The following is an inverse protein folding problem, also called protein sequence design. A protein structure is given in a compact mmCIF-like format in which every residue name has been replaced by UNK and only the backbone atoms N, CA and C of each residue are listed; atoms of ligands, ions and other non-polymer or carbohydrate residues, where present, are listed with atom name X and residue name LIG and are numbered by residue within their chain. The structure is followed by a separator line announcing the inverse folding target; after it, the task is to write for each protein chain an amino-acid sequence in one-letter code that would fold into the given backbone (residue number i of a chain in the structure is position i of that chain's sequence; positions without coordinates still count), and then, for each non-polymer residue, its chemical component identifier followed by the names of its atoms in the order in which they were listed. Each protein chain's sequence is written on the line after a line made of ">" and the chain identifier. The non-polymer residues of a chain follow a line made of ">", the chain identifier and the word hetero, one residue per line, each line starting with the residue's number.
data_IF_343002309460
#
_entry.id   IF_343002309460
#
_cell.length_a   1.000
_cell.length_b   1.000
_cell.length_c   1.000
_cell.angle_alpha   90.00
_cell.angle_beta   90.00
_cell.angle_gamma   90.00
#
_symmetry.space_group_name_H-M   'P 1'
#
loop_
_entity.id
_entity.type
_entity.pdbx_description
1 polymer ?
#
# COMPACT_ATOMS: atom_id res chain seq x y z
N UNK A 1 -44.19 -33.71 25.67
CA UNK A 1 -44.76 -33.25 25.04
C UNK A 1 -44.25 -32.33 23.35
N UNK A 2 -44.88 -33.23 22.68
CA UNK A 2 -44.82 -32.36 21.29
C UNK A 2 -45.90 -31.48 20.86
N UNK A 3 -45.43 -30.44 20.80
CA UNK A 3 -46.83 -29.24 20.27
C UNK A 3 -47.00 -29.99 19.12
N UNK A 4 -48.14 -29.87 17.87
CA UNK A 4 -48.21 -30.10 16.62
C UNK A 4 -47.85 -28.75 16.09
N UNK A 5 -46.76 -29.14 14.33
CA UNK A 5 -46.78 -28.27 13.72
C UNK A 5 -47.38 -27.02 13.66
N UNK A 6 -48.95 -27.68 12.98
CA UNK A 6 -50.03 -26.47 12.80
C UNK A 6 -50.25 -25.40 13.80
N UNK A 7 -50.51 -25.74 15.44
CA UNK A 7 -50.14 -25.25 16.39
C UNK A 7 -49.21 -23.91 16.46
N UNK A 8 -47.66 -24.44 16.09
CA UNK A 8 -46.85 -23.99 15.79
C UNK A 8 -46.84 -22.44 15.17
N UNK A 9 -47.45 -22.94 13.93
CA UNK A 9 -47.76 -22.16 12.32
C UNK A 9 -48.80 -21.32 12.71
N UNK A 10 -49.57 -21.56 13.69
CA UNK A 10 -50.76 -20.46 13.91
C UNK A 10 -50.37 -19.50 14.80
N UNK A 11 -49.45 -19.53 15.61
CA UNK A 11 -49.18 -19.09 16.75
C UNK A 11 -48.27 -18.17 16.13
N UNK A 12 -46.84 -18.59 15.44
CA UNK A 12 -45.98 -17.62 14.47
C UNK A 12 -46.76 -16.71 13.84
N UNK A 13 -47.42 -16.83 12.84
CA UNK A 13 -48.67 -15.85 12.28
C UNK A 13 -49.25 -14.99 12.63
N UNK A 14 -49.99 -15.10 14.17
CA UNK A 14 -50.36 -14.74 14.74
C UNK A 14 -49.55 -13.21 15.82
N UNK A 15 -48.34 -14.17 15.42
CA UNK A 15 -47.24 -12.99 16.24
C UNK A 15 -47.07 -12.06 15.26
N UNK A 16 -46.80 -12.51 13.98
CA UNK A 16 -46.37 -11.72 12.91
C UNK A 16 -47.47 -10.68 12.46
N UNK A 17 -48.70 -10.91 12.29
CA UNK A 17 -49.58 -9.72 12.72
C UNK A 17 -50.00 -9.19 13.05
N UNK A 18 -49.91 -9.38 14.29
CA UNK A 18 -49.71 -8.56 15.45
C UNK A 18 -48.89 -7.42 15.24
N UNK A 19 -47.21 -7.19 15.17
CA UNK A 19 -46.46 -6.73 14.48
C UNK A 19 -46.80 -5.87 13.81
N UNK A 20 -46.84 -6.39 12.53
CA UNK A 20 -47.34 -5.53 11.25
C UNK A 20 -48.50 -4.20 11.51
N UNK A 21 -49.13 -4.64 12.23
CA UNK A 21 -50.85 -4.13 12.68
C UNK A 21 -50.41 -2.36 13.64
N UNK A 22 -49.18 -2.75 14.11
CA UNK A 22 -48.34 -1.03 14.55
C UNK A 22 -48.30 -0.36 13.88
N UNK A 23 -48.98 1.04 13.83
CA UNK A 23 -48.80 2.03 12.62
C UNK A 23 -47.13 2.47 13.11
N UNK A 24 -46.47 2.35 12.56
CA UNK A 24 -44.96 3.00 12.51
C UNK A 24 -45.28 4.58 11.90
N UNK A 25 -45.32 5.33 12.75
CA UNK A 25 -45.44 7.00 12.56
C UNK A 25 -43.81 7.07 11.57
N UNK A 26 -44.07 7.28 10.14
CA UNK A 26 -43.15 7.74 9.36
C UNK A 26 -42.72 9.27 9.72
N UNK A 27 -41.23 8.93 10.18
CA UNK A 27 -40.86 10.16 10.24
C UNK A 27 -40.35 11.84 8.86
N UNK A 28 -40.93 12.25 9.01
CA UNK A 28 -41.17 13.65 8.42
C UNK A 28 -39.61 13.56 7.46
N UNK A 29 -38.76 12.91 7.69
CA UNK A 29 -37.67 12.94 7.10
C UNK A 29 -36.95 11.22 7.50
N UNK A 30 -37.30 10.42 6.30
CA UNK A 30 -36.96 9.11 6.77
C UNK A 30 -35.06 8.66 6.43
N UNK A 31 -34.91 9.72 5.21
CA UNK A 31 -33.10 9.74 4.49
C UNK A 31 -32.59 10.28 5.19
N UNK A 32 -33.01 11.48 6.39
CA UNK A 32 -32.15 12.01 7.80
C UNK A 32 -32.12 11.05 8.58
N UNK A 33 -33.37 10.73 9.06
CA UNK A 33 -33.03 9.69 10.12
C UNK A 33 -32.50 8.47 9.78
N UNK A 34 -32.53 7.77 8.54
CA UNK A 34 -31.35 6.78 8.23
C UNK A 34 -29.85 7.08 8.37
N UNK A 35 -29.95 8.26 7.72
CA UNK A 35 -28.25 8.76 7.77
C UNK A 35 -27.90 8.97 9.43
N UNK A 36 -28.76 10.00 10.06
CA UNK A 36 -28.52 9.81 11.79
C UNK A 36 -28.40 8.63 12.17
N UNK A 37 -29.03 7.47 11.46
CA UNK A 37 -28.87 6.29 12.23
C UNK A 37 -27.78 5.73 11.99
N UNK A 38 -26.98 5.71 11.16
CA UNK A 38 -25.84 4.92 10.29
C UNK A 38 -24.49 5.36 11.49
N UNK A 39 -24.29 7.12 11.25
CA UNK A 39 -23.84 7.26 11.93
C UNK A 39 -23.66 7.66 13.49
N UNK A 40 -25.08 7.13 14.12
CA UNK A 40 -24.80 6.70 15.12
C UNK A 40 -24.22 5.32 15.41
N UNK A 41 -24.48 4.50 15.15
CA UNK A 41 -24.07 2.70 14.87
C UNK A 41 -22.73 2.94 14.15
N UNK A 42 -22.29 4.15 13.82
CA UNK A 42 -20.75 4.14 13.32
C UNK A 42 -19.79 4.76 14.23
N UNK A 43 -20.60 5.95 15.12
CA UNK A 43 -19.85 6.19 16.48
C UNK A 43 -19.84 4.97 17.76
N UNK A 44 -20.84 4.50 17.40
CA UNK A 44 -20.60 3.57 18.48
C UNK A 44 -19.78 2.20 18.60
N UNK A 45 -19.69 1.99 16.98
CA UNK A 45 -19.09 1.04 16.21
C UNK A 45 -17.19 1.44 16.63
N UNK A 46 -17.08 2.82 16.35
CA UNK A 46 -15.57 3.27 16.70
C UNK A 46 -15.58 3.21 18.34
N UNK A 47 -16.65 3.37 19.29
CA UNK A 47 -15.66 3.56 20.69
C UNK A 47 -16.58 2.32 21.25
N UNK A 48 -17.03 0.92 20.71
CA UNK A 48 -17.28 -0.27 21.46
C UNK A 48 -16.44 -1.40 20.33
N UNK A 49 -15.75 -0.68 18.81
CA UNK A 49 -15.00 -1.37 18.07
C UNK A 49 -13.28 -1.92 18.50
N UNK A 50 -12.83 -1.84 19.77
CA UNK A 50 -11.82 -2.08 20.59
C UNK A 50 -11.85 -2.97 21.41
N UNK A 51 -13.72 -3.90 21.38
CA UNK A 51 -13.76 -4.91 22.18
C UNK A 51 -13.89 -6.00 21.29
N UNK A 52 -14.74 -5.69 20.48
CA UNK A 52 -15.78 -6.26 19.14
C UNK A 52 -15.23 -7.04 18.03
N UNK A 53 -13.29 -6.41 17.45
CA UNK A 53 -13.09 -7.05 16.93
C UNK A 53 -13.01 -8.46 16.64
N UNK A 54 -12.00 -8.71 17.99
CA UNK A 54 -12.17 -10.13 18.48
C UNK A 54 -13.16 -11.07 18.42
N UNK A 55 -14.58 -10.76 18.59
CA UNK A 55 -15.77 -11.06 18.88
C UNK A 55 -16.31 -11.28 17.63
N UNK A 56 -16.11 -10.43 16.69
CA UNK A 56 -16.68 -10.71 14.63
C UNK A 56 -16.12 -11.66 14.46
N UNK A 57 -14.66 -11.73 14.27
CA UNK A 57 -13.61 -12.87 13.98
C UNK A 57 -14.27 -14.36 14.11
N UNK A 58 -14.77 -14.89 15.65
CA UNK A 58 -14.54 -16.00 15.86
C UNK A 58 -16.59 -16.02 15.87
N UNK A 59 -17.30 -14.83 15.97
CA UNK A 59 -19.02 -15.33 15.68
C UNK A 59 -19.03 -15.98 13.61
N UNK A 60 -18.07 -15.27 13.08
CA UNK A 60 -18.44 -15.34 11.34
C UNK A 60 -17.86 -16.94 11.21
N UNK A 61 -16.73 -17.36 11.97
CA UNK A 61 -16.28 -18.55 11.55
C UNK A 61 -17.29 -19.90 12.39
N UNK A 62 -18.06 -19.45 12.67
CA UNK A 62 -19.06 -20.38 14.01
C UNK A 62 -20.51 -20.45 12.85
N UNK A 63 -20.72 -19.44 12.15
CA UNK A 63 -21.33 -19.45 11.22
C UNK A 63 -21.28 -20.27 10.02
N UNK A 64 -20.41 -20.70 9.47
CA UNK A 64 -20.29 -21.29 8.47
C UNK A 64 -20.21 -22.79 8.33
N UNK A 65 -20.21 -22.97 9.40
CA UNK A 65 -20.35 -24.94 9.66
C UNK A 65 -21.79 -25.89 9.06
N UNK A 66 -22.55 -24.83 9.04
CA UNK A 66 -23.83 -25.45 9.08
C UNK A 66 -24.39 -25.50 7.30
N UNK A 67 -24.19 -24.79 6.67
CA UNK A 67 -24.22 -24.98 5.09
C UNK A 67 -23.42 -25.96 4.11
N UNK A 68 -23.50 -26.81 4.46
CA UNK A 68 -22.86 -28.12 3.34
C UNK A 68 -24.19 -28.31 2.00
N UNK A 69 -24.18 -27.73 1.37
CA UNK A 69 -24.97 -28.22 -0.08
C UNK A 69 -23.77 -28.25 -1.10
N UNK A 70 -24.51 -29.39 -1.32
CA UNK A 70 -23.24 -30.08 -2.93
C UNK A 70 -23.49 -29.42 -3.85
N UNK A 71 -22.55 -28.29 -3.79
CA UNK A 71 -22.93 -27.81 -5.54
C UNK A 71 -21.36 -26.99 -5.70
N UNK A 72 -20.83 -27.31 -6.73
CA UNK A 72 -19.35 -26.86 -6.92
C UNK A 72 -19.38 -25.53 -6.95
N UNK A 73 -18.55 -24.51 -6.72
CA UNK A 73 -18.87 -23.41 -6.25
C UNK A 73 -17.81 -22.23 -7.86
N UNK A 74 -18.80 -22.23 -8.70
CA UNK A 74 -18.44 -20.77 -9.79
C UNK A 74 -18.21 -19.74 -8.84
N UNK A 75 -17.22 -19.52 -8.35
CA UNK A 75 -16.79 -17.87 -7.85
C UNK A 75 -15.56 -18.00 -6.49
N UNK A 76 -15.03 -17.64 -7.10
CA UNK A 76 -13.92 -17.22 -5.64
C UNK A 76 -14.18 -16.90 -4.44
N UNK A 77 -14.62 -17.61 -3.71
CA UNK A 77 -15.32 -17.20 -2.13
C UNK A 77 -13.88 -16.38 -1.19
N UNK A 78 -13.62 -15.13 -1.08
CA UNK A 78 -12.41 -14.70 0.24
C UNK A 78 -12.82 -15.79 1.39
N UNK A 79 -12.18 -16.37 1.77
CA UNK A 79 -11.71 -16.99 2.70
C UNK A 79 -11.16 -16.45 3.71
N UNK A 80 -11.73 -15.55 4.89
CA UNK A 80 -10.43 -15.10 6.24
C UNK A 80 -10.50 -15.64 6.72
N UNK A 81 -8.84 -16.62 6.88
CA UNK A 81 -8.01 -16.88 7.82
C UNK A 81 -9.30 -18.70 8.37
N UNK A 82 -8.99 -19.97 7.58
CA UNK A 82 -9.59 -20.66 7.39
C UNK A 82 -8.68 -21.77 8.42
N UNK A 83 -8.66 -21.86 9.36
CA UNK A 83 -7.83 -22.68 10.74
C UNK A 83 -7.88 -24.31 9.96
N UNK A 84 -8.13 -24.49 9.81
CA UNK A 84 -8.38 -26.01 8.97
C UNK A 84 -7.79 -26.25 7.41
N UNK A 85 -6.96 -24.77 6.88
CA UNK A 85 -6.56 -24.81 5.44
C UNK A 85 -4.65 -25.20 6.16
N UNK A 86 -4.28 -26.40 5.51
CA UNK A 86 -2.76 -26.70 5.57
C UNK A 86 -1.65 -25.33 5.51
N UNK A 87 -0.83 -25.10 5.91
CA UNK A 87 -0.04 -23.88 5.58
C UNK A 87 0.51 -24.08 3.73
N UNK A 88 0.65 -23.01 3.68
CA UNK A 88 1.01 -22.79 2.12
C UNK A 88 1.90 -24.25 1.94
N UNK A 89 1.48 -25.21 1.14
CA UNK A 89 2.01 -26.27 0.41
C UNK A 89 2.56 -25.85 -0.58
N UNK A 90 4.56 -25.86 -0.20
CA UNK A 90 5.16 -25.62 -1.75
C UNK A 90 5.12 -26.42 -2.51
N UNK A 91 3.90 -26.12 -3.35
CA UNK A 91 3.53 -26.43 -4.50
C UNK A 91 4.99 -25.84 -5.45
N UNK A 92 5.40 -26.78 -6.25
CA UNK A 92 6.51 -26.50 -7.30
C UNK A 92 6.01 -25.62 -8.45
N UNK A 93 6.29 -24.96 -8.89
CA UNK A 93 5.67 -24.14 -9.76
C UNK A 93 5.69 -24.44 -11.25
N UNK A 94 4.66 -25.14 -11.64
CA UNK A 94 4.77 -26.04 -12.54
C UNK A 94 5.90 -25.16 -13.54
N UNK A 95 6.64 -25.85 -14.36
CA UNK A 95 7.23 -25.19 -15.65
C UNK A 95 6.58 -24.35 -16.51
N UNK A 96 6.80 -23.12 -17.04
CA UNK A 96 5.89 -22.56 -18.39
C UNK A 96 5.49 -23.19 -18.79
N UNK A 97 4.41 -23.27 -19.45
CA UNK A 97 3.96 -24.50 -20.25
C UNK A 97 4.31 -23.21 -21.88
N UNK A 98 3.84 -24.02 -22.80
CA UNK A 98 4.58 -23.39 -24.17
C UNK A 98 3.59 -22.54 -24.98
N UNK A 99 2.72 -21.89 -23.89
CA UNK A 99 1.78 -20.64 -24.31
C UNK A 99 2.29 -19.16 -23.71
N UNK A 100 3.61 -19.11 -22.81
CA UNK A 100 3.87 -18.20 -22.19
C UNK A 100 4.23 -17.15 -23.21
N UNK A 101 3.86 -15.56 -23.34
CA UNK A 101 4.34 -14.46 -24.05
C UNK A 101 5.82 -14.08 -23.78
N UNK A 102 6.53 -13.66 -24.70
CA UNK A 102 7.58 -13.02 -24.91
C UNK A 102 7.36 -12.03 -23.20
N UNK A 103 8.28 -11.91 -21.90
CA UNK A 103 8.25 -11.10 -21.59
C UNK A 103 7.83 -9.13 -21.79
N UNK A 104 7.34 -8.41 -21.08
CA UNK A 104 6.88 -7.01 -21.92
C UNK A 104 7.77 -6.28 -21.23
N UNK A 105 8.15 -6.53 -19.95
CA UNK A 105 9.73 -5.83 -19.26
C UNK A 105 10.69 -6.85 -18.35
N UNK A 106 11.74 -6.28 -17.83
CA UNK A 106 12.09 -7.41 -16.90
C UNK A 106 11.60 -7.11 -15.54
N UNK A 107 10.65 -6.69 -15.01
CA UNK A 107 10.26 -6.44 -13.46
C UNK A 107 8.69 -6.84 -14.33
N UNK A 108 8.04 -7.41 -13.12
CA UNK A 108 6.82 -7.98 -12.81
C UNK A 108 5.93 -6.05 -12.98
N UNK A 109 4.47 -6.39 -13.71
CA UNK A 109 3.62 -5.10 -13.97
C UNK A 109 3.00 -5.61 -13.57
N UNK A 110 1.55 -4.64 -13.11
CA UNK A 110 0.42 -5.00 -12.79
C UNK A 110 -0.57 -3.75 -13.98
N UNK A 111 -1.26 -4.50 -15.10
CA UNK A 111 -1.94 -3.94 -16.23
C UNK A 111 -2.97 -4.69 -16.21
N UNK A 112 -4.30 -4.06 -17.19
CA UNK A 112 -5.11 -4.78 -17.37
C UNK A 112 -5.91 -6.05 -16.37
N UNK A 113 -6.22 -5.51 -14.81
CA UNK A 113 -6.53 -6.47 -14.11
C UNK A 113 -5.80 -7.71 -13.71
N UNK A 114 -4.44 -7.53 -14.05
CA UNK A 114 -3.51 -8.92 -14.31
C UNK A 114 -1.74 -8.65 -13.28
N UNK A 115 -1.16 -9.12 -12.96
CA UNK A 115 0.10 -8.91 -13.00
C UNK A 115 0.69 -9.71 -14.22
N UNK A 116 1.73 -9.19 -14.91
CA UNK A 116 2.57 -9.36 -16.05
C UNK A 116 3.30 -9.77 -15.18
N UNK A 117 4.09 -10.86 -15.27
CA UNK A 117 5.64 -10.79 -14.32
C UNK A 117 6.70 -11.16 -15.77
N UNK A 118 7.89 -11.00 -15.19
CA UNK A 118 9.34 -10.10 -16.10
C UNK A 118 9.40 -11.83 -16.44
N UNK A 119 8.68 -12.73 -16.43
CA UNK A 119 8.82 -14.47 -16.78
C UNK A 119 7.72 -14.48 -18.27
N UNK A 120 7.09 -13.54 -18.40
CA UNK A 120 6.28 -13.55 -19.68
C UNK A 120 4.96 -14.20 -19.27
N UNK A 121 4.41 -14.71 -18.04
CA UNK A 121 2.99 -14.82 -17.09
C UNK A 121 2.27 -14.03 -17.29
N UNK A 122 0.90 -14.19 -17.38
CA UNK A 122 0.24 -13.23 -16.54
C UNK A 122 -0.52 -13.92 -15.43
N UNK A 123 -1.06 -13.29 -14.66
CA UNK A 123 -1.67 -14.08 -13.43
C UNK A 123 -3.07 -13.01 -12.99
N UNK A 124 -3.89 -13.04 -12.92
CA UNK A 124 -5.19 -12.51 -12.67
C UNK A 124 -5.65 -11.84 -11.38
N UNK A 125 -5.79 -10.34 -11.41
CA UNK A 125 -5.96 -10.13 -10.09
C UNK A 125 -7.48 -10.33 -9.53
N UNK A 126 -8.50 -11.69 -9.85
CA UNK A 126 -9.66 -11.58 -9.61
C UNK A 126 -10.18 -10.89 -8.11
N UNK A 127 -11.35 -10.14 -7.83
CA UNK A 127 -11.96 -10.00 -6.80
C UNK A 127 -10.78 -8.88 -5.81
N UNK A 128 -9.66 -8.36 -6.68
CA UNK A 128 -8.87 -7.51 -5.61
C UNK A 128 -9.37 -5.97 -5.37
N UNK A 129 -9.94 -5.64 -6.43
CA UNK A 129 -10.97 -4.19 -6.95
C UNK A 129 -9.02 -3.78 -7.98
N UNK A 130 -9.61 -2.20 -7.90
CA UNK A 130 -8.26 -1.44 -8.56
C UNK A 130 -6.66 -1.56 -7.32
N UNK A 131 -5.99 -2.37 -7.78
CA UNK A 131 -4.47 -1.92 -6.69
C UNK A 131 -3.81 -1.09 -7.81
N UNK A 132 -3.20 -0.16 -6.26
CA UNK A 132 -2.38 0.86 -6.30
C UNK A 132 -0.76 0.31 -6.24
N UNK A 133 -0.86 -0.83 -5.48
CA UNK A 133 0.41 -1.23 -5.42
C UNK A 133 0.79 -2.41 -5.17
N UNK A 134 2.04 -3.08 -5.50
CA UNK A 134 2.24 -4.03 -5.41
C UNK A 134 3.32 -4.89 -4.85
N UNK A 135 3.65 -5.75 -4.37
CA UNK A 135 5.41 -6.26 -3.79
C UNK A 135 5.29 -7.25 -3.84
N UNK A 136 6.51 -7.91 -4.69
CA UNK A 136 6.55 -9.08 -4.91
C UNK A 136 7.35 -9.64 -3.63
N UNK A 137 7.02 -11.03 -3.05
CA UNK A 137 7.37 -11.61 -2.00
C UNK A 137 9.14 -11.99 -2.42
N UNK A 138 9.86 -11.83 -1.49
CA UNK A 138 11.24 -12.50 -2.06
C UNK A 138 11.42 -14.29 -1.83
N UNK A 139 10.60 -14.73 -1.60
CA UNK A 139 10.52 -16.27 -1.79
C UNK A 139 9.80 -16.67 -3.10
N UNK A 140 9.35 -15.93 -3.49
CA UNK A 140 8.77 -16.04 -4.63
C UNK A 140 7.74 -16.73 -5.01
N UNK A 141 6.83 -16.52 -3.53
CA UNK A 141 5.73 -17.29 -3.42
C UNK A 141 4.69 -16.46 -3.98
N UNK A 142 4.37 -14.99 -4.18
CA UNK A 142 3.93 -14.54 -4.77
C UNK A 142 3.77 -13.08 -4.79
N UNK A 143 2.87 -12.65 -4.25
CA UNK A 143 2.52 -10.90 -4.05
C UNK A 143 1.84 -10.65 -3.03
N UNK A 144 1.93 -9.39 -2.12
CA UNK A 144 1.51 -9.01 -1.50
C UNK A 144 0.61 -7.60 -2.34
N UNK A 145 -0.83 -7.46 -2.53
CA UNK A 145 -1.19 -6.00 -3.28
C UNK A 145 -2.08 -5.18 -2.30
N UNK A 146 -1.45 -4.12 -2.83
CA UNK A 146 -2.49 -3.03 -1.60
C UNK A 146 -3.49 -2.32 -2.73
N UNK A 147 -5.16 -1.83 -2.32
CA UNK A 147 -5.85 -1.63 -2.89
C UNK A 147 -5.98 -0.23 -2.97
N UNK A 148 -6.61 0.30 -4.33
CA UNK A 148 -6.57 2.09 -4.11
C UNK A 148 -7.54 2.33 -2.94
N UNK A 149 -7.41 3.35 -2.58
CA UNK A 149 -7.98 3.74 -1.24
C UNK A 149 -9.77 3.81 -1.60
N UNK A 150 -10.83 3.29 -0.95
CA UNK A 150 -12.50 2.93 -1.34
C UNK A 150 -12.86 3.87 0.17
N UNK A 151 -14.45 3.92 0.16
CA UNK A 151 -15.05 4.72 1.06
C UNK A 151 -15.16 3.57 2.41
N UNK A 152 -14.51 2.29 2.12
CA UNK A 152 -14.51 1.47 3.49
C UNK A 152 -12.70 1.33 3.95
N UNK A 153 -11.89 2.03 3.34
CA UNK A 153 -10.77 2.30 3.24
C UNK A 153 -9.73 1.07 2.24
N UNK A 154 -8.60 1.23 2.53
CA UNK A 154 -7.57 0.16 2.04
C UNK A 154 -7.45 -1.39 2.40
N UNK A 155 -7.31 -2.23 1.72
CA UNK A 155 -6.89 -3.33 1.41
C UNK A 155 -6.01 -3.92 1.24
N UNK A 156 -5.28 -4.94 2.11
CA UNK A 156 -4.28 -5.89 1.39
C UNK A 156 -4.75 -7.16 1.23
N UNK A 157 -4.36 -7.36 0.20
CA UNK A 157 -4.22 -9.20 0.00
C UNK A 157 -3.37 -9.89 -0.07
N UNK A 158 -2.72 -10.91 -0.11
CA UNK A 158 -1.75 -11.83 -0.46
C UNK A 158 -2.23 -12.41 -1.95
N UNK A 159 -1.81 -12.52 -2.93
CA UNK A 159 -2.00 -13.24 -3.57
C UNK A 159 -0.92 -14.12 -3.99
N UNK A 160 -1.07 -15.78 -4.23
CA UNK A 160 -0.31 -16.57 -4.37
C UNK A 160 0.12 -16.88 -6.04
N UNK A 161 0.78 -17.34 -6.25
CA UNK A 161 1.77 -17.67 -7.53
C UNK A 161 0.65 -18.15 -8.50
N UNK A 162 -0.67 -18.83 -8.24
CA UNK A 162 -1.55 -19.60 -8.92
C UNK A 162 -2.70 -18.23 -9.24
N UNK A 163 -2.92 -17.10 -8.32
CA UNK A 163 -3.57 -15.93 -8.67
C UNK A 163 -4.48 -15.66 -7.45
N UNK A 164 -4.79 -16.73 -6.62
CA UNK A 164 -5.60 -16.70 -5.35
C UNK A 164 -5.64 -15.65 -4.39
N UNK A 165 -6.46 -14.58 -4.27
CA UNK A 165 -6.05 -13.64 -3.08
C UNK A 165 -6.56 -14.17 -2.12
N UNK A 166 -5.83 -13.83 -0.91
CA UNK A 166 -6.48 -13.38 0.36
C UNK A 166 -6.27 -12.33 1.01
N UNK A 167 -7.23 -11.98 1.99
CA UNK A 167 -7.44 -10.65 2.37
C UNK A 167 -6.67 -10.71 4.02
N UNK A 168 -5.73 -10.06 3.95
CA UNK A 168 -4.54 -9.56 5.13
C UNK A 168 -5.35 -8.60 6.09
N UNK A 169 -5.46 -7.83 5.72
CA UNK A 169 -6.38 -6.76 6.40
C UNK A 169 -7.01 -5.47 5.39
N UNK A 170 -8.81 -5.22 5.54
CA UNK A 170 -9.33 -4.02 5.51
C UNK A 170 -9.76 -3.05 6.71
N UNK A 171 -9.87 -2.05 5.80
CA UNK A 171 -10.70 -0.88 6.46
C UNK A 171 -9.42 0.07 6.96
N UNK A 172 -8.43 -0.09 6.15
CA UNK A 172 -7.19 1.55 6.25
C UNK A 172 -6.93 2.22 5.74
N UNK A 173 -6.73 3.42 6.67
CA UNK A 173 -6.46 4.25 5.78
C UNK A 173 -5.38 4.58 5.15
N UNK A 174 -4.36 3.81 5.42
CA UNK A 174 -3.13 3.88 4.84
C UNK A 174 -2.28 2.56 4.59
N UNK A 175 -2.23 2.11 3.89
CA UNK A 175 -0.88 0.63 4.43
C UNK A 175 0.37 0.61 3.66
N UNK A 176 1.67 0.37 4.93
CA UNK A 176 2.93 0.54 3.94
C UNK A 176 2.97 -1.15 3.94
N UNK A 177 4.34 -1.29 3.67
CA UNK A 177 4.83 -2.43 3.22
C UNK A 177 6.81 -1.98 3.87
N UNK A 178 7.30 -3.30 4.58
CA UNK A 178 8.78 -3.43 4.29
C UNK A 178 9.03 -3.25 3.21
N UNK A 179 10.67 -3.70 3.12
CA UNK A 179 11.71 -3.58 1.46
C UNK A 179 11.27 -5.50 1.00
N UNK A 180 10.86 -5.94 2.41
CA UNK A 180 11.16 -7.54 2.25
C UNK A 180 9.33 -8.13 2.47
N UNK A 181 8.60 -7.41 1.91
CA UNK A 181 7.30 -7.80 2.35
C UNK A 181 7.25 -8.81 3.65
N UNK A 182 7.99 -8.95 4.93
CA UNK A 182 7.36 -9.36 5.96
C UNK A 182 6.92 -8.97 6.89
N UNK A 183 7.12 -7.61 6.74
CA UNK A 183 6.23 -6.78 7.94
C UNK A 183 5.00 -5.28 7.35
N UNK A 184 3.80 -5.29 7.55
CA UNK A 184 3.30 -4.18 7.24
C UNK A 184 2.85 -3.46 8.67
N UNK A 185 3.04 -2.00 8.30
CA UNK A 185 2.10 -1.05 8.99
C UNK A 185 0.49 -0.39 8.76
N UNK A 186 -0.27 -0.37 9.11
CA UNK A 186 -1.41 0.34 8.45
C UNK A 186 -1.69 1.48 9.90
N UNK A 187 -2.55 2.29 8.99
CA UNK A 187 -3.23 3.10 9.79
C UNK A 187 -5.22 3.35 10.32
N UNK A 188 -5.34 3.52 10.84
CA UNK A 188 -6.86 3.22 11.07
C UNK A 188 -7.23 4.26 11.84
N UNK A 189 -8.05 5.64 11.65
CA UNK A 189 -8.23 6.63 12.53
C UNK A 189 -7.10 7.53 12.98
N UNK A 190 -6.86 6.91 14.39
CA UNK A 190 -6.16 7.26 15.43
C UNK A 190 -4.76 6.70 15.92
N UNK A 191 -5.33 5.06 15.32
CA UNK A 191 -4.47 4.59 15.84
C UNK A 191 -3.52 4.07 14.22
N UNK A 192 -2.36 3.88 14.83
CA UNK A 192 -1.52 2.96 14.00
C UNK A 192 -0.57 2.08 14.50
N UNK A 193 -1.01 0.71 13.56
CA UNK A 193 -0.70 -0.82 14.00
C UNK A 193 0.78 -1.31 12.86
N UNK A 194 1.03 -2.27 13.35
CA UNK A 194 2.26 -2.83 12.50
C UNK A 194 2.10 -4.54 12.97
N UNK A 195 2.50 -5.49 12.03
CA UNK A 195 2.39 -6.88 12.21
C UNK A 195 3.25 -7.69 11.52
N UNK A 196 3.90 -8.31 11.65
CA UNK A 196 4.89 -9.64 10.86
C UNK A 196 3.75 -10.05 9.94
N UNK A 197 4.35 -10.27 8.65
CA UNK A 197 3.44 -10.96 8.06
C UNK A 197 4.27 -12.59 7.90
N UNK A 198 3.30 -13.65 8.54
CA UNK A 198 3.72 -15.10 8.45
C UNK A 198 2.95 -15.95 7.91
N UNK A 199 3.64 -16.54 6.97
CA UNK A 199 2.69 -17.72 6.33
C UNK A 199 1.03 -17.31 5.52
N UNK A 200 1.11 -15.65 4.96
CA UNK A 200 -0.14 -15.36 4.97
C UNK A 200 -1.03 -15.05 5.85
N UNK A 201 -0.33 -15.10 7.13
CA UNK A 201 -1.65 -13.94 8.13
C UNK A 201 -0.32 -13.03 8.72
N UNK A 202 -1.88 -12.49 9.41
CA UNK A 202 -0.78 -11.17 10.56
C UNK A 202 -0.54 -11.75 11.53
N UNK A 203 0.68 -11.55 11.99
CA UNK A 203 1.31 -12.14 13.62
C UNK A 203 1.93 -10.91 14.31
N UNK A 204 1.50 -10.88 15.89
CA UNK A 204 1.84 -9.74 16.28
C UNK A 204 1.57 -8.50 16.28
N UNK A 205 0.87 -8.19 16.66
CA UNK A 205 0.03 -6.95 16.41
C UNK A 205 0.55 -6.03 16.94
N UNK A 206 1.57 -5.02 17.33
CA UNK A 206 1.83 -3.51 17.96
C UNK A 206 0.86 -2.33 17.45
N UNK A 207 0.83 -1.64 18.49
CA UNK A 207 -0.31 -0.25 18.17
C UNK A 207 0.25 0.37 18.99
N UNK A 208 -0.10 2.06 18.04
CA UNK A 208 0.05 3.64 18.70
C UNK A 208 -0.85 4.42 18.65
N UNK A 209 -0.75 5.25 19.74
CA UNK A 209 -1.82 6.27 19.08
C UNK A 209 -0.70 7.32 18.24
N UNK A 210 -1.87 7.84 17.16
CA UNK A 210 -0.98 8.91 16.41
C UNK A 210 -1.94 10.08 16.04
N UNK A 211 -1.89 11.10 15.76
CA UNK A 211 -2.32 12.61 15.18
C UNK A 211 -3.27 11.78 14.00
N UNK A 212 -4.80 12.75 13.99
CA UNK A 212 -5.65 12.48 12.85
C UNK A 212 -5.02 12.22 11.85
N UNK A 213 -4.02 13.27 11.55
CA UNK A 213 -3.65 13.73 9.97
C UNK A 213 -2.32 12.54 10.18
N UNK A 214 -1.54 12.09 10.66
CA UNK A 214 -0.67 11.55 10.40
C UNK A 214 -0.58 10.02 9.81
N UNK A 215 0.42 9.64 8.79
CA UNK A 215 0.67 8.99 7.40
C UNK A 215 1.66 7.92 7.63
N UNK A 216 1.47 7.09 8.17
CA UNK A 216 2.66 5.92 7.71
C UNK A 216 3.37 6.25 6.44
N UNK A 217 4.58 6.31 6.04
CA UNK A 217 5.09 6.68 4.70
C UNK A 217 5.74 5.27 4.71
N UNK A 218 6.38 4.51 5.13
CA UNK A 218 7.73 3.32 5.17
C UNK A 218 8.13 3.39 6.61
N UNK A 219 8.69 1.42 5.85
CA UNK A 219 9.73 1.56 7.00
C UNK A 219 11.28 2.11 6.63
N UNK A 220 11.90 1.82 7.78
CA UNK A 220 13.06 2.31 7.87
C UNK A 220 13.97 1.85 9.09
N UNK A 221 14.96 1.18 8.92
CA UNK A 221 15.83 0.42 9.72
C UNK A 221 14.93 0.01 10.95
N UNK A 222 13.73 -0.89 10.46
CA UNK A 222 12.97 -1.73 11.80
C UNK A 222 12.02 -0.63 12.45
N UNK A 223 11.91 0.38 12.36
CA UNK A 223 10.65 1.49 12.33
C UNK A 223 9.81 2.29 11.17
N UNK A 224 8.87 2.10 11.99
CA UNK A 224 7.90 2.84 11.15
C UNK A 224 7.88 4.65 10.94
N UNK A 225 8.54 5.11 9.67
CA UNK A 225 8.43 6.35 9.53
C UNK A 225 6.80 6.70 8.89
N UNK A 226 7.03 7.73 9.63
CA UNK A 226 5.79 8.94 9.79
C UNK A 226 5.43 9.86 9.52
N UNK A 227 4.65 10.51 8.68
CA UNK A 227 4.16 12.22 8.35
C UNK A 227 3.85 12.69 9.15
N UNK A 228 3.61 13.32 10.24
CA UNK A 228 3.04 13.42 11.20
C UNK A 228 1.72 14.65 10.63
N UNK A 229 1.92 15.10 10.03
CA UNK A 229 0.26 16.39 8.95
C UNK A 229 0.70 15.98 7.84
N UNK A 230 -0.76 16.60 6.93
CA UNK A 230 -1.42 16.13 5.55
C UNK A 230 -0.41 16.86 4.88
N UNK A 231 -0.07 18.43 5.05
CA UNK A 231 0.49 19.25 4.15
C UNK A 231 1.30 20.08 4.67
N UNK A 232 1.69 19.44 6.04
CA UNK A 232 2.87 19.86 6.73
C UNK A 232 4.53 19.45 6.52
N UNK A 233 5.69 19.94 6.91
CA UNK A 233 6.59 19.39 7.28
C UNK A 233 7.04 18.94 8.54
N UNK A 234 7.92 17.61 8.69
CA UNK A 234 7.96 17.22 9.93
C UNK A 234 7.60 15.52 10.05
N UNK A 235 8.34 14.88 10.55
CA UNK A 235 8.46 12.93 10.39
C UNK A 235 8.76 12.80 11.80
N UNK A 236 8.16 11.56 12.34
CA UNK A 236 8.75 10.61 13.49
C UNK A 236 8.97 9.15 13.11
N UNK A 237 9.69 8.99 13.97
CA UNK A 237 10.03 7.21 13.87
C UNK A 237 9.30 6.31 14.87
N UNK A 238 8.44 5.67 14.47
CA UNK A 238 7.74 4.99 15.48
C UNK A 238 8.88 3.53 15.31
N UNK A 239 9.04 3.20 16.84
CA UNK A 239 9.84 1.87 16.71
C UNK A 239 9.36 0.78 17.17
N UNK A 240 7.62 0.65 16.56
CA UNK A 240 7.12 -0.23 16.80
C UNK A 240 6.88 -0.49 18.56
N UNK A 241 6.69 -0.03 19.22
CA UNK A 241 6.73 -0.03 20.53
C UNK A 241 5.14 0.38 20.96
N UNK A 242 4.36 -0.67 21.75
CA UNK A 242 2.84 0.35 22.49
C UNK A 242 3.10 1.78 23.05
N UNK A 243 2.20 2.47 22.57
CA UNK A 243 2.09 4.02 23.39
C UNK A 243 1.74 5.21 22.25
N UNK A 244 1.90 6.39 23.11
CA UNK A 244 2.06 6.95 21.82
C UNK A 244 2.87 7.57 21.26
N UNK A 245 3.15 7.72 20.03
CA UNK A 245 4.23 8.09 18.74
C UNK A 245 4.66 9.08 19.62
N UNK A 246 6.03 8.97 19.61
CA UNK A 246 6.83 10.57 19.98
C UNK A 246 6.63 10.81 18.58
N UNK A 247 6.32 12.05 18.79
CA UNK A 247 6.59 12.79 17.28
C UNK A 247 7.87 13.80 17.03
N UNK A 248 8.78 13.17 17.93
CA UNK A 248 10.24 13.58 17.81
C UNK A 248 10.34 15.48 17.90
N UNK A 249 11.78 15.79 16.77
CA UNK A 249 11.93 17.23 17.35
C UNK A 249 11.90 17.60 15.47
N UNK A 250 11.75 16.65 14.75
CA UNK A 250 12.09 17.00 13.24
C UNK A 250 10.94 18.11 12.69
N UNK A 251 10.91 19.30 12.21
CA UNK A 251 9.92 20.38 11.83
C UNK A 251 10.45 20.80 10.60
N UNK A 252 11.34 20.08 9.69
CA UNK A 252 11.82 20.79 8.23
C UNK A 252 11.86 20.13 7.28
N UNK A 253 11.57 18.70 7.10
CA UNK A 253 11.55 17.59 6.30
C UNK A 253 10.33 17.58 5.45
N UNK A 254 10.27 17.84 4.61
CA UNK A 254 8.79 17.85 3.95
C UNK A 254 8.73 16.28 3.21
N UNK A 255 9.58 15.82 2.81
CA UNK A 255 9.53 14.74 1.62
C UNK A 255 11.07 13.37 2.17
N UNK A 256 10.47 12.10 2.24
CA UNK A 256 11.59 10.97 3.03
C UNK A 256 11.57 10.37 1.42
N UNK A 257 13.00 10.31 0.86
CA UNK A 257 12.46 9.48 -0.68
C UNK A 257 13.16 8.28 -0.42
N UNK A 258 14.34 7.86 0.48
CA UNK A 258 14.74 6.43 0.88
C UNK A 258 15.52 6.76 2.36
N UNK A 259 16.14 5.39 2.49
CA UNK A 259 17.30 5.20 3.88
C UNK A 259 18.60 4.85 2.84
N UNK A 260 19.65 5.22 3.17
CA UNK A 260 20.76 4.85 2.84
C UNK A 260 21.40 3.55 3.58
N UNK A 261 21.96 2.58 3.20
CA UNK A 261 22.89 1.78 3.56
C UNK A 261 23.42 1.41 5.30
N UNK A 262 23.82 3.00 5.36
CA UNK A 262 24.37 3.25 7.01
C UNK A 262 23.11 3.80 8.19
N UNK A 263 22.13 4.05 7.37
CA UNK A 263 20.63 3.96 8.05
C UNK A 263 20.62 5.44 7.67
N UNK A 264 21.12 6.13 7.59
CA UNK A 264 20.69 7.38 7.59
C UNK A 264 19.65 7.99 6.16
N UNK A 265 18.85 9.05 5.78
CA UNK A 265 17.76 9.07 5.15
C UNK A 265 18.09 10.19 4.09
N UNK A 266 17.79 10.05 3.13
CA UNK A 266 17.57 11.31 2.08
C UNK A 266 15.90 11.85 2.11
N UNK A 267 16.47 12.95 2.19
CA UNK A 267 14.98 13.83 2.43
C UNK A 267 15.20 15.17 2.03
N UNK A 268 13.99 16.03 1.12
CA UNK A 268 13.79 17.05 1.23
C UNK A 268 13.53 18.04 2.21
N UNK A 269 14.30 18.98 2.08
CA UNK A 269 14.12 20.27 3.12
C UNK A 269 14.10 21.60 2.46
N UNK A 270 12.92 22.53 3.85
CA UNK A 270 12.89 23.64 3.23
C UNK A 270 13.58 24.83 4.11
N UNK A 271 14.71 25.41 3.49
CA UNK A 271 15.26 26.36 4.16
C UNK A 271 14.82 27.26 4.67
N UNK A 272 13.63 27.52 4.70
CA UNK A 272 13.34 28.86 5.46
C UNK A 272 12.28 29.17 3.61
N UNK A 273 11.32 30.36 4.11
CA UNK A 273 10.09 31.04 3.34
C UNK A 273 10.63 31.59 1.99
N UNK A 274 9.75 30.96 0.85
CA UNK A 274 10.21 31.43 -0.50
C UNK A 274 12.02 30.83 -0.89
N UNK A 275 12.62 29.68 -0.50
CA UNK A 275 13.93 29.10 -0.95
C UNK A 275 13.17 27.49 -1.74
N UNK A 276 13.19 27.51 -2.84
CA UNK A 276 13.38 26.26 -3.00
C UNK A 276 13.70 24.81 -1.87
N UNK A 277 12.93 23.70 -2.11
CA UNK A 277 13.54 22.42 -1.42
C UNK A 277 15.00 22.28 -1.51
N UNK A 278 15.49 21.76 -0.69
CA UNK A 278 16.94 21.43 -1.02
C UNK A 278 16.91 20.02 -0.67
N UNK A 279 17.32 18.93 -0.93
CA UNK A 279 17.80 17.70 -0.27
C UNK A 279 19.13 17.54 0.24
N UNK A 280 18.94 16.61 1.38
CA UNK A 280 19.65 16.73 2.35
C UNK A 280 19.47 15.02 3.51
N UNK A 281 20.79 14.87 3.17
CA UNK A 281 20.74 13.26 5.00
C UNK A 281 19.87 13.90 6.04
N UNK A 282 19.16 12.82 6.56
CA UNK A 282 18.87 13.13 7.73
C UNK A 282 19.14 12.22 8.27
N UNK A 283 19.78 11.98 9.62
CA UNK A 283 19.93 11.47 11.02
C UNK A 283 18.88 10.91 11.87
N UNK A 284 18.32 9.58 11.81
CA UNK A 284 17.86 9.17 12.73
C UNK A 284 18.28 9.26 13.91
N UNK A 285 18.97 8.94 14.51
CA UNK A 285 19.90 9.01 15.84
C UNK A 285 19.87 10.29 16.42
N UNK A 286 19.81 11.82 15.56
CA UNK A 286 19.42 12.80 16.41
C UNK A 286 18.21 13.36 15.55
N UNK A 287 17.01 12.68 15.70
CA UNK A 287 15.51 13.40 15.03
C UNK A 287 15.43 13.82 14.45
N UNK A 288 15.91 13.19 13.00
CA UNK A 288 15.79 13.81 11.72
C UNK A 288 16.50 14.64 11.31
N UNK A 289 17.48 15.22 12.05
CA UNK A 289 18.20 16.43 12.36
C UNK A 289 19.39 16.72 10.78
N UNK A 290 18.75 17.82 9.89
CA UNK A 290 19.60 17.67 8.61
C UNK A 290 21.18 17.41 9.00
N UNK A 291 22.11 16.45 8.34
CA UNK A 291 23.56 16.17 8.06
C UNK A 291 24.11 17.35 6.86
N UNK A 292 23.63 17.07 5.85
CA UNK A 292 24.58 17.39 4.84
C UNK A 292 23.11 17.86 3.61
N UNK A 293 22.75 19.64 3.69
CA UNK A 293 22.05 19.94 2.87
C UNK A 293 23.05 20.18 1.12
N UNK A 294 22.05 19.93 0.31
CA UNK A 294 22.64 19.90 -1.31
C UNK A 294 21.31 20.75 -2.08
N UNK A 295 21.60 21.88 -1.73
CA UNK A 295 20.43 22.88 -2.53
C UNK A 295 20.45 22.72 -4.20
N UNK A 296 21.07 22.00 -5.00
CA UNK A 296 21.54 22.21 -6.36
C UNK A 296 20.40 21.99 -7.35
N UNK A 297 19.71 20.77 -6.96
CA UNK A 297 18.30 20.15 -7.64
C UNK A 297 17.25 20.91 -7.16
N UNK A 298 16.47 21.30 -8.44
CA UNK A 298 15.20 22.10 -8.36
C UNK A 298 13.70 20.81 -8.21
N UNK A 299 13.71 20.41 -6.93
CA UNK A 299 12.60 19.44 -6.63
C UNK A 299 11.45 19.33 -6.92
N UNK A 300 10.40 19.05 -7.51
CA UNK A 300 9.33 18.43 -7.57
C UNK A 300 8.47 18.51 -6.17
N UNK A 301 6.86 19.06 -5.85
CA UNK A 301 6.52 18.92 -4.41
C UNK A 301 5.77 17.50 -4.47
N UNK A 302 5.97 16.51 -4.89
CA UNK A 302 4.66 15.37 -5.12
C UNK A 302 5.47 14.10 -4.54
N UNK A 303 6.77 14.52 -3.68
CA UNK A 303 7.31 13.08 -3.04
C UNK A 303 8.02 12.27 -3.98
N UNK A 304 8.07 12.19 -4.66
CA UNK A 304 7.97 11.13 -5.84
C UNK A 304 9.44 10.83 -6.41
N UNK A 305 9.97 9.70 -5.93
CA UNK A 305 11.07 9.02 -5.63
C UNK A 305 11.65 8.02 -5.21
N UNK A 306 13.21 7.68 -5.42
CA UNK A 306 13.51 6.69 -4.09
C UNK A 306 15.17 6.63 -4.61
N UNK A 307 15.71 6.06 -3.25
CA UNK A 307 17.13 6.11 -3.41
C UNK A 307 17.52 4.41 -3.69
N UNK A 308 18.48 4.44 -4.64
CA UNK A 308 19.27 2.91 -5.00
C UNK A 308 19.55 2.01 -3.99
N UNK A 309 19.33 0.79 -3.95
CA UNK A 309 19.56 -0.01 -3.15
C UNK A 309 21.13 0.27 -2.39
N UNK A 310 22.19 0.69 -3.21
CA UNK A 310 23.68 0.87 -2.86
C UNK A 310 23.70 2.50 -1.89
N UNK A 311 22.75 3.19 -2.00
CA UNK A 311 22.57 4.28 -1.15
C UNK A 311 23.49 5.11 -1.97
N UNK A 312 23.88 5.23 -3.45
CA UNK A 312 24.36 6.36 -4.15
C UNK A 312 23.61 6.78 -4.92
N UNK A 313 22.30 6.64 -5.37
CA UNK A 313 21.54 7.37 -6.45
C UNK A 313 20.31 7.59 -5.99
N UNK A 314 19.69 8.89 -6.08
CA UNK A 314 18.83 9.16 -6.13
C UNK A 314 17.68 9.67 -7.85
N UNK A 315 16.52 8.58 -7.63
CA UNK A 315 15.92 8.88 -8.77
C UNK A 315 14.41 9.84 -8.17
N UNK A 316 14.75 11.05 -8.85
CA UNK A 316 12.98 11.59 -8.04
C UNK A 316 12.77 13.00 -9.64
N UNK A 317 11.53 13.63 -9.01
CA UNK A 317 10.55 14.15 -10.08
C UNK A 317 11.85 15.73 -9.89
N UNK A 318 11.63 16.86 -10.28
CA UNK A 318 12.38 17.56 -10.52
C UNK A 318 12.12 18.15 -11.81
N UNK A 319 13.10 19.43 -12.00
CA UNK A 319 12.82 20.62 -13.29
C UNK A 319 14.41 20.74 -13.67
N UNK A 320 14.94 20.41 -14.99
CA UNK A 320 15.97 20.45 -15.56
C UNK A 320 15.25 21.44 -16.94
N UNK A 321 16.73 22.35 -16.98
CA UNK A 321 16.36 23.58 -18.30
C UNK A 321 15.10 24.15 -17.96
N UNK A 322 14.64 24.25 -17.04
CA UNK A 322 13.27 24.72 -16.80
C UNK A 322 11.71 24.15 -17.53
N UNK A 323 12.07 22.98 -17.04
CA UNK A 323 11.19 21.63 -17.79
C UNK A 323 11.26 20.43 -17.17
N UNK A 324 9.91 19.87 -16.40
CA UNK A 324 9.36 18.90 -15.37
C UNK A 324 9.98 17.43 -16.33
N UNK A 325 11.01 16.59 -15.22
CA UNK A 325 11.98 16.00 -15.53
C UNK A 325 12.15 14.88 -14.56
N UNK A 326 12.48 13.46 -14.40
CA UNK A 326 12.79 12.78 -14.00
C UNK A 326 14.20 13.07 -13.39
N UNK A 327 15.04 13.26 -12.41
CA UNK A 327 16.18 13.55 -12.27
C UNK A 327 17.13 12.25 -11.49
N UNK A 328 18.19 11.96 -12.03
CA UNK A 328 19.12 11.35 -11.70
C UNK A 328 20.29 11.93 -10.48
N UNK A 329 20.02 11.91 -9.37
CA UNK A 329 20.76 12.79 -8.60
C UNK A 329 21.83 12.09 -7.68
N UNK A 330 23.41 12.05 -7.85
CA UNK A 330 24.38 11.19 -7.27
C UNK A 330 24.22 11.90 -5.71
N UNK A 331 24.31 11.07 -4.57
CA UNK A 331 24.16 11.35 -2.93
C UNK A 331 25.63 11.33 -3.04
N UNK A 332 26.40 10.48 -2.98
CA UNK A 332 27.77 11.46 -3.31
C UNK A 332 28.05 12.55 -3.18
N UNK A 333 27.67 13.32 -4.48
CA UNK A 333 28.37 14.41 -4.46
C UNK A 333 26.72 15.67 -4.34
N UNK A 334 26.00 15.66 -3.62
CA UNK A 334 24.79 16.30 -2.88
C UNK A 334 24.99 17.99 -3.14
N UNK A 335 26.65 18.42 -3.01
CA UNK A 335 26.93 19.73 -2.94
C UNK A 335 27.19 20.45 -4.18
N UNK A 336 27.22 19.62 -5.10
CA UNK A 336 28.03 20.14 -6.83
C UNK A 336 26.62 19.90 -7.29
N UNK A 337 26.43 21.14 -7.90
CA UNK A 337 25.51 20.89 -9.29
C UNK A 337 25.61 19.99 -10.56
N UNK A 338 27.07 19.38 -10.59
CA UNK A 338 27.66 18.63 -11.36
C UNK A 338 27.01 16.99 -11.24
N UNK A 339 26.18 17.10 -9.91
CA UNK A 339 26.06 15.37 -9.48
C UNK A 339 24.65 15.10 -9.98
N UNK A 340 23.49 16.00 -11.15
CA UNK A 340 22.46 16.44 -11.60
C UNK A 340 22.52 16.09 -12.61
N UNK A 341 21.59 15.10 -13.22
CA UNK A 341 20.92 14.96 -14.71
C UNK A 341 19.31 14.13 -14.80
N UNK A 342 19.36 15.17 -15.94
CA UNK A 342 17.65 14.37 -16.53
C UNK A 342 17.69 13.02 -17.09
N UNK A 343 16.77 12.57 -16.13
CA UNK A 343 16.81 10.85 -15.98
C UNK A 343 15.62 10.28 -17.64
N UNK A 344 14.75 11.23 -17.69
CA UNK A 344 13.83 10.81 -18.00
C UNK A 344 12.29 11.73 -18.20
N UNK A 345 11.42 11.58 -18.50
CA UNK A 345 10.13 12.01 -18.21
C UNK A 345 9.64 12.10 -16.96
N UNK A 346 8.94 13.23 -16.79
CA UNK A 346 8.27 12.84 -15.46
C UNK A 346 8.07 11.09 -14.89
N UNK A 347 7.45 11.07 -13.24
CA UNK A 347 7.44 10.04 -12.98
C UNK A 347 5.68 10.30 -12.83
N UNK A 348 4.85 9.20 -12.98
CA UNK A 348 3.34 9.05 -12.47
C UNK A 348 3.44 8.21 -11.08
N UNK A 349 3.77 7.24 -11.21
CA UNK A 349 4.19 5.90 -10.36
C UNK A 349 5.36 5.87 -9.39
N UNK A 350 4.87 4.69 -8.67
CA UNK A 350 6.29 4.30 -8.17
C UNK A 350 7.35 3.83 -8.42
N UNK A 351 8.69 4.61 -8.23
CA UNK A 351 10.15 4.15 -8.42
C UNK A 351 10.64 2.96 -8.10
N UNK A 352 10.91 1.89 -9.03
CA UNK A 352 11.35 0.57 -8.66
C UNK A 352 12.85 0.37 -8.98
N UNK A 353 13.84 0.45 -7.90
CA UNK A 353 14.97 -0.29 -8.40
C UNK A 353 15.15 -1.64 -8.14
N UNK A 354 15.36 -2.30 -9.31
CA UNK A 354 15.93 -3.74 -9.73
C UNK A 354 17.33 -3.98 -9.15
N UNK A 355 18.11 -2.93 -9.38
CA UNK A 355 19.85 -3.21 -9.20
C UNK A 355 20.28 -1.88 -8.76
N UNK A 356 21.20 -1.54 -8.65
CA UNK A 356 21.41 -0.12 -7.81
C UNK A 356 22.19 0.98 -9.20
N UNK A 357 22.30 0.02 -10.05
CA UNK A 357 22.16 0.60 -12.20
C UNK A 357 21.38 0.82 -12.88
N UNK A 358 20.00 0.45 -12.39
CA UNK A 358 18.69 0.01 -13.27
C UNK A 358 17.74 0.46 -11.97
N UNK A 359 16.20 1.49 -12.73
CA UNK A 359 15.36 2.15 -11.85
C UNK A 359 14.25 1.63 -13.36
N UNK A 360 12.95 1.47 -12.63
CA UNK A 360 12.09 1.54 -13.66
C UNK A 360 11.03 2.58 -13.16
N UNK A 361 10.11 3.22 -14.02
CA UNK A 361 8.91 4.15 -13.51
C UNK A 361 8.13 3.88 -14.89
N UNK A 362 6.75 4.14 -14.46
CA UNK A 362 5.80 4.78 -15.42
C UNK A 362 5.41 6.40 -15.43
N UNK A 363 5.57 6.63 -16.49
CA UNK A 363 5.50 8.11 -17.09
C UNK A 363 3.68 8.69 -17.38
N UNK A 364 3.37 9.48 -17.35
CA UNK A 364 1.99 10.49 -17.66
C UNK A 364 1.42 10.04 -18.86
N UNK A 365 1.98 8.85 -19.89
CA UNK A 365 0.98 9.01 -20.85
C UNK A 365 1.55 7.00 -21.17
N UNK A 366 1.79 6.91 -19.61
CA UNK A 366 1.66 5.08 -19.22
C UNK A 366 2.16 4.43 -20.03
N UNK A 367 3.38 5.30 -20.38
CA UNK A 367 4.84 4.37 -20.88
C UNK A 367 5.57 3.73 -19.55
N UNK A 368 6.39 2.49 -19.99
CA UNK A 368 7.26 2.05 -18.87
C UNK A 368 8.85 2.91 -19.19
N UNK A 369 9.23 3.69 -18.37
CA UNK A 369 10.07 4.16 -18.38
C UNK A 369 11.89 3.27 -17.65
N UNK A 370 12.64 2.54 -18.01
CA UNK A 370 13.83 1.81 -17.79
C UNK A 370 14.83 3.10 -17.89
N UNK A 371 15.21 3.63 -16.81
CA UNK A 371 16.44 3.91 -16.46
C UNK A 371 17.90 3.09 -16.09
N UNK A 372 18.59 3.68 -16.94
CA UNK A 372 20.34 2.77 -17.23
C UNK A 372 21.23 3.46 -16.59
N UNK A 373 21.69 3.82 -15.33
CA UNK A 373 22.37 4.72 -14.72
C UNK A 373 23.78 5.14 -15.74
N UNK A 374 24.58 4.84 -15.97
CA UNK A 374 25.56 4.19 -16.42
C UNK A 374 25.11 5.20 -17.84
N UNK A 375 24.10 4.60 -19.15
CA UNK A 375 23.49 5.93 -19.79
C UNK A 375 23.34 7.01 -19.77
N UNK A 376 22.16 7.37 -18.36
CA UNK A 376 22.24 8.44 -17.94
C UNK A 376 23.40 9.72 -17.56
N UNK A 377 24.40 9.22 -16.95
CA UNK A 377 25.12 9.65 -16.45
C UNK A 377 26.27 9.77 -17.79
N UNK A 378 25.88 9.21 -18.86
CA UNK A 378 26.84 9.85 -20.08
C UNK A 378 26.08 10.66 -21.38
N UNK A 379 24.94 11.01 -20.29
CA UNK A 379 23.91 12.53 -20.99
C UNK A 379 22.64 11.74 -21.65
N UNK A 380 22.58 10.70 -21.40
CA UNK A 380 21.50 9.98 -22.51
C UNK A 380 20.13 9.47 -21.48
N UNK A 381 19.04 10.40 -21.54
CA UNK A 381 18.11 10.44 -20.93
C UNK A 381 17.31 9.11 -21.68
N UNK A 382 16.28 8.29 -20.36
CA UNK A 382 15.64 7.38 -20.86
C UNK A 382 14.34 7.58 -21.64
N UNK A 383 14.06 6.83 -22.47
CA UNK A 383 12.80 7.19 -23.73
C UNK A 383 12.06 6.15 -22.79
N UNK A 384 10.78 6.62 -22.89
CA UNK A 384 9.31 5.58 -22.56
C UNK A 384 9.60 4.50 -23.64
N UNK A 385 9.39 3.19 -23.18
CA UNK A 385 8.51 2.31 -24.07
C UNK A 385 6.84 2.05 -23.87
N UNK A 386 6.39 1.65 -24.73
CA UNK A 386 4.94 1.68 -25.03
C UNK A 386 4.79 0.30 -24.45
N UNK A 387 3.07 0.10 -24.17
CA UNK A 387 3.33 -1.42 -23.55
C UNK A 387 2.17 -1.82 -23.94
N UNK A 388 2.51 -3.10 -24.69
CA UNK A 388 1.43 -3.72 -25.77
C UNK A 388 0.32 -4.35 -25.06
N UNK A 389 -0.74 -3.92 -25.22
CA UNK A 389 -2.23 -4.40 -24.76
C UNK A 389 -2.10 -3.26 -23.46
N UNK A 390 -1.85 -2.44 -22.67
CA UNK A 390 -2.24 -1.55 -22.34
C UNK A 390 -3.14 -0.42 -22.55
N UNK A 391 -4.57 -0.65 -22.08
CA UNK A 391 -5.81 0.23 -22.64
C UNK A 391 -5.50 1.53 -22.66
N UNK A 392 -5.73 2.68 -23.30
CA UNK A 392 -5.49 4.18 -23.67
C UNK A 392 -5.81 4.67 -22.10
N UNK A 393 -5.21 5.25 -21.19
CA UNK A 393 -5.05 6.04 -19.99
C UNK A 393 -5.18 5.24 -18.98
N UNK A 394 -4.79 4.15 -18.87
CA UNK A 394 -4.78 2.84 -17.87
C UNK A 394 -3.12 3.49 -17.66
N UNK A 395 -2.51 3.41 -16.21
CA UNK A 395 -0.99 3.82 -15.99
C UNK A 395 -0.57 2.05 -15.52
N UNK A 396 0.69 1.49 -15.97
CA UNK A 396 1.15 0.39 -15.75
C UNK A 396 1.66 0.78 -13.92
N UNK A 397 1.53 0.00 -13.28
CA UNK A 397 1.72 -0.34 -11.77
C UNK A 397 3.04 -1.11 -11.66
N UNK A 398 4.50 -1.02 -11.50
CA UNK A 398 5.81 -1.45 -11.33
C UNK A 398 5.88 -2.10 -10.17
N UNK A 399 5.93 -3.51 -10.15
CA UNK A 399 5.93 -4.40 -8.59
C UNK A 399 6.91 -4.11 -8.08
N UNK A 400 7.39 -3.51 -7.02
CA UNK A 400 7.91 -3.75 -6.12
C UNK A 400 8.64 -4.77 -5.13
N UNK A 401 10.04 -4.85 -5.06
CA UNK A 401 10.40 -6.17 -4.51
C UNK A 401 10.93 -7.09 -5.26
N UNK A 402 11.14 -8.25 -4.70
CA UNK A 402 11.62 -9.91 -5.52
C UNK A 402 13.34 -9.53 -5.25
#
# INVERSE_FOLDING_TARGET
>A
MDVPPDELEGALREMLSRRAAVPRAVAADPAGAAIRRANRVQRRRTVAGMGLALAAIVTVSAGSLHLRDDRPPDGGTVVIGDPDRPPFVERTIPPPGPDTAPPLAEVDLIMDGSIATAQGRRVPLHGTGDVERVHRLTDGRGWLAIGAPTLAGRVLWAIAADGTAQVLLAGADEIVLDADGRQVAWKQGTVLAAAGIVNGELATTVRAEVPAEAVPLRFVNGAVLVRLTTDGPGHALWPLRPGPLDQGTDRASTHIFGALPDGRLVGGITPGAGRSACLTLLDPARGLAPARPGCGPELAGDSRGAVSPDGRWLLVNGRSAGEDSALLVDLTKLDTPTGVRPAGPPMTGTVVWRTPDTAYYADAAGGLVRVAVDLVAAGRPAVPNALPGLPSGELPVVVSGG
#
